data_IF_030868503161
#
_entry.id   IF_030868503161
#
_cell.length_a   1.000
_cell.length_b   1.000
_cell.length_c   1.000
_cell.angle_alpha   90.00
_cell.angle_beta   90.00
_cell.angle_gamma   90.00
#
_symmetry.space_group_name_H-M   'P 1'
#
loop_
_entity.id
_entity.type
_entity.pdbx_description
1 polymer ?
#
# COMPACT_ATOMS: atom_id res chain seq x y z
N UNK A 1 -12.23 -3.58 12.66
CA UNK A 1 -12.57 -2.28 13.17
C UNK A 1 -14.04 -1.52 12.16
N UNK A 2 -14.08 -0.11 13.13
CA UNK A 2 -14.52 0.60 12.10
C UNK A 2 -14.31 1.36 11.18
N UNK A 3 -12.86 1.46 11.39
CA UNK A 3 -12.07 2.56 10.24
C UNK A 3 -12.20 1.35 8.97
N UNK A 4 -11.93 -0.15 9.21
CA UNK A 4 -12.15 -0.76 8.26
C UNK A 4 -13.71 -0.80 7.43
N UNK A 5 -14.50 -0.63 8.28
CA UNK A 5 -15.73 -0.94 8.26
C UNK A 5 -16.38 0.01 7.28
N UNK A 6 -15.49 1.47 7.54
CA UNK A 6 -16.22 2.44 6.87
C UNK A 6 -15.49 2.35 5.21
N UNK A 7 -14.06 2.12 4.95
CA UNK A 7 -13.73 1.49 3.38
C UNK A 7 -14.27 1.00 2.97
N UNK A 8 -15.02 -0.47 3.23
CA UNK A 8 -15.74 -1.31 2.87
C UNK A 8 -17.21 -0.66 2.39
N UNK A 9 -17.73 -0.22 3.28
CA UNK A 9 -19.42 0.16 3.46
C UNK A 9 -19.17 1.79 2.79
N UNK A 10 -18.20 2.65 2.67
CA UNK A 10 -18.81 3.69 2.33
C UNK A 10 -18.93 4.51 0.62
N UNK A 11 -19.52 4.75 0.18
CA UNK A 11 -19.42 5.03 -1.66
C UNK A 11 -18.35 5.33 -1.87
N UNK A 12 -18.27 4.95 -2.93
CA UNK A 12 -17.06 4.93 -4.33
C UNK A 12 -16.54 6.43 -3.95
N UNK A 13 -16.77 7.32 -4.04
CA UNK A 13 -16.67 8.69 -3.81
C UNK A 13 -15.60 9.30 -2.60
N UNK A 14 -16.54 8.57 -1.51
CA UNK A 14 -16.25 8.87 -0.06
C UNK A 14 -14.81 7.74 0.44
N UNK A 15 -14.73 6.72 -0.37
CA UNK A 15 -13.56 6.14 -0.43
C UNK A 15 -12.27 6.35 -1.03
N UNK A 16 -12.85 6.99 -2.09
CA UNK A 16 -11.79 7.48 -3.02
C UNK A 16 -11.08 8.63 -2.02
N UNK A 17 -11.84 9.85 -1.44
CA UNK A 17 -11.44 10.57 -0.61
C UNK A 17 -10.54 10.41 0.38
N UNK A 18 -10.82 9.31 1.08
CA UNK A 18 -9.96 8.34 2.48
C UNK A 18 -8.68 8.04 1.45
N UNK A 19 -8.65 7.14 0.87
CA UNK A 19 -7.64 6.62 -0.40
C UNK A 19 -6.54 8.35 -0.50
N UNK A 20 -7.10 8.96 -1.10
CA UNK A 20 -6.49 10.05 -1.43
C UNK A 20 -5.20 10.65 -0.27
N UNK A 21 -6.53 10.64 0.28
CA UNK A 21 -5.98 11.55 1.96
C UNK A 21 -4.38 10.46 2.55
N UNK A 22 -4.91 9.36 2.94
CA UNK A 22 -3.99 8.35 3.38
C UNK A 22 -2.75 8.25 1.97
N UNK A 23 -2.53 8.63 1.22
CA UNK A 23 -1.33 8.86 0.23
C UNK A 23 -0.84 10.34 -0.10
N UNK A 24 -1.78 11.23 0.87
CA UNK A 24 -1.47 12.42 0.40
C UNK A 24 -0.91 13.26 2.23
N UNK A 25 -1.81 12.55 3.21
CA UNK A 25 -0.91 13.27 4.02
C UNK A 25 0.53 12.98 4.54
N UNK A 26 0.79 13.58 4.99
CA UNK A 26 2.37 13.89 5.87
C UNK A 26 2.48 13.17 7.32
N UNK A 27 2.94 12.35 7.72
CA UNK A 27 2.90 12.30 9.28
C UNK A 27 4.63 12.33 9.88
N UNK A 28 4.80 13.34 10.13
CA UNK A 28 6.13 14.07 10.67
C UNK A 28 6.66 13.90 9.17
N UNK A 29 8.47 13.59 9.38
CA UNK A 29 9.12 13.10 8.24
C UNK A 29 8.70 12.38 7.41
N UNK A 30 7.54 11.31 7.59
CA UNK A 30 7.33 10.15 7.04
C UNK A 30 6.08 10.40 6.25
N UNK A 31 5.26 9.79 5.04
CA UNK A 31 3.96 9.67 4.69
C UNK A 31 2.58 8.94 5.82
N UNK A 32 1.72 9.05 5.93
CA UNK A 32 0.85 8.76 7.09
C UNK A 32 0.78 7.29 6.13
N UNK A 33 0.47 6.85 4.88
CA UNK A 33 0.87 5.95 4.48
C UNK A 33 2.46 5.04 4.77
N UNK A 34 3.43 5.60 4.63
CA UNK A 34 4.34 4.90 5.06
C UNK A 34 4.18 4.51 6.60
N UNK A 35 3.48 5.38 7.56
CA UNK A 35 3.63 4.95 9.09
C UNK A 35 2.34 3.73 9.46
N UNK A 36 1.13 4.05 8.00
CA UNK A 36 0.25 3.08 8.92
C UNK A 36 0.63 1.36 8.07
N UNK A 37 1.66 1.48 7.09
CA UNK A 37 1.83 -0.03 6.72
C UNK A 37 2.74 -0.55 7.94
N UNK A 38 3.32 0.05 8.75
CA UNK A 38 4.49 -0.69 9.95
C UNK A 38 3.69 -0.89 11.11
N UNK A 39 2.17 -0.25 11.37
CA UNK A 39 1.57 -0.34 12.47
C UNK A 39 0.83 -1.90 12.56
N UNK A 40 0.61 -2.12 13.97
CA UNK A 40 0.29 -3.47 14.31
C UNK A 40 -1.48 -3.25 14.08
N UNK A 41 -2.23 -1.91 13.93
CA UNK A 41 -3.55 -2.04 13.54
C UNK A 41 -4.13 -1.14 12.35
N UNK A 42 -3.11 -0.48 11.87
CA UNK A 42 -3.58 0.38 10.71
C UNK A 42 -2.97 -0.21 9.54
N UNK A 43 -2.47 -1.26 9.49
CA UNK A 43 -1.71 -2.16 8.44
C UNK A 43 -3.20 -3.23 7.78
N UNK A 44 -4.00 -2.99 8.94
CA UNK A 44 -5.08 -3.96 8.63
C UNK A 44 -6.34 -3.00 7.47
N UNK A 45 -5.89 -1.70 8.04
CA UNK A 45 -6.60 -0.51 7.15
C UNK A 45 -6.27 -0.41 5.82
N UNK A 46 -5.06 -0.49 5.78
CA UNK A 46 -4.10 -0.14 4.25
C UNK A 46 -4.56 -0.96 3.74
N UNK A 47 -4.65 -2.82 4.05
CA UNK A 47 -5.15 -4.23 3.37
C UNK A 47 -6.15 -3.38 2.52
N UNK A 48 -7.36 -3.34 3.54
CA UNK A 48 -8.62 -3.10 3.05
C UNK A 48 -8.91 -2.10 2.09
N UNK A 49 -8.18 -1.28 2.20
CA UNK A 49 -8.06 0.26 1.25
C UNK A 49 -7.69 -0.43 0.23
N UNK A 50 -6.47 -1.15 0.06
CA UNK A 50 -6.23 -2.09 -1.55
C UNK A 50 -6.65 -2.69 -1.93
N UNK A 51 -7.41 -3.33 -0.80
CA UNK A 51 -9.00 -3.73 -1.84
C UNK A 51 -9.89 -3.16 -2.28
N UNK A 52 -10.20 -2.63 -1.48
CA UNK A 52 -11.59 -1.51 -1.80
C UNK A 52 -11.06 -0.32 -3.21
N UNK A 53 -9.77 -0.26 -3.26
CA UNK A 53 -8.89 0.91 -4.32
C UNK A 53 -9.91 0.46 -5.64
N UNK A 54 -9.88 1.39 -6.96
CA UNK A 54 -9.90 1.30 -7.96
C UNK A 54 -8.78 1.44 -8.34
N UNK A 55 -8.89 0.94 -9.77
CA UNK A 55 -7.22 0.55 -10.49
C UNK A 55 -6.69 1.56 -10.74
N UNK A 56 -6.61 2.90 -11.05
CA UNK A 56 -6.31 4.46 -10.76
C UNK A 56 -5.65 4.49 -9.71
N UNK A 57 -6.22 4.25 -8.21
CA UNK A 57 -5.99 4.58 -7.22
C UNK A 57 -4.94 3.59 -6.57
N UNK A 58 -5.25 2.25 -7.04
CA UNK A 58 -4.14 1.32 -6.73
C UNK A 58 -3.06 1.55 -7.04
N UNK A 59 -2.78 2.18 -8.58
CA UNK A 59 -1.63 2.73 -9.01
C UNK A 59 -0.85 3.88 -8.05
N UNK A 60 -1.58 4.91 -7.69
CA UNK A 60 -1.35 5.73 -7.16
C UNK A 60 -0.54 5.50 -5.75
N UNK A 61 -1.33 4.47 -4.67
CA UNK A 61 -0.73 3.46 -4.18
C UNK A 61 0.47 3.01 -4.67
N UNK A 62 0.44 2.47 -4.75
CA UNK A 62 1.79 1.95 -5.49
C UNK A 62 2.57 2.66 -5.59
N UNK A 63 2.77 4.04 -6.37
CA UNK A 63 3.78 4.82 -6.49
C UNK A 63 4.21 4.95 -5.56
N UNK A 64 3.42 5.37 -4.32
CA UNK A 64 4.12 5.97 -3.28
C UNK A 64 4.67 5.10 -2.12
N UNK A 65 4.38 3.67 -2.42
CA UNK A 65 5.01 2.50 -2.07
C UNK A 65 6.06 1.95 -2.47
N UNK A 66 6.09 2.59 -3.77
CA UNK A 66 7.63 1.88 -4.86
C UNK A 66 8.95 1.94 -3.94
N UNK A 67 9.30 3.69 -3.21
CA UNK A 67 10.40 3.71 -2.74
C UNK A 67 10.82 2.67 -1.51
N UNK A 68 9.57 2.62 -0.86
CA UNK A 68 9.93 1.42 0.67
C UNK A 68 9.84 0.46 0.34
N UNK A 69 9.46 0.27 -0.49
CA UNK A 69 9.52 -1.39 -1.36
C UNK A 69 10.75 -2.28 -0.33
N UNK A 70 11.93 -1.99 -0.24
CA UNK A 70 13.08 -2.46 0.04
C UNK A 70 12.91 -2.56 1.84
N UNK A 71 12.43 -1.69 2.50
CA UNK A 71 12.11 -1.16 4.01
C UNK A 71 11.01 -2.42 4.59
N UNK A 72 9.93 -2.33 3.36
CA UNK A 72 8.87 -2.83 4.20
C UNK A 72 9.05 -4.71 3.91
N UNK A 73 9.65 -4.95 3.24
CA UNK A 73 10.47 -6.25 3.25
C UNK A 73 11.03 -7.06 4.46
N UNK A 74 11.23 -5.86 5.23
CA UNK A 74 12.32 -5.69 6.52
C UNK A 74 11.08 -5.80 7.81
N UNK A 75 9.84 -5.88 7.44
CA UNK A 75 8.45 -5.73 8.54
C UNK A 75 7.62 -6.13 8.23
N UNK A 76 7.09 -7.51 9.10
CA UNK A 76 6.24 -8.28 9.28
C UNK A 76 5.32 -7.35 8.79
N UNK A 77 4.32 -6.13 8.99
CA UNK A 77 3.24 -6.13 8.73
C UNK A 77 3.66 -5.70 6.48
N UNK A 78 4.74 -4.74 6.87
CA UNK A 78 4.91 -4.44 5.50
C UNK A 78 4.93 -5.83 4.51
N UNK A 79 5.38 -6.81 4.71
CA UNK A 79 5.36 -7.71 4.00
C UNK A 79 4.16 -8.13 3.59
N UNK A 80 3.39 -8.40 4.59
CA UNK A 80 1.32 -8.60 4.24
C UNK A 80 1.19 -7.55 2.87
N UNK A 81 1.55 -6.48 3.41
CA UNK A 81 1.21 -5.09 2.18
C UNK A 81 1.64 -5.44 0.81
N UNK A 82 2.90 -5.50 0.49
CA UNK A 82 3.76 -5.99 -0.90
C UNK A 82 2.77 -7.03 -1.32
N UNK A 83 2.79 -8.04 -0.36
CA UNK A 83 1.78 -9.44 -1.34
C UNK A 83 0.67 -9.09 -1.38
N UNK A 84 0.22 -8.39 -1.29
CA UNK A 84 -1.60 -7.90 -1.50
C UNK A 84 -1.60 -7.31 -2.73
N UNK A 85 -0.49 -6.10 -2.18
CA UNK A 85 -0.26 -5.65 -3.89
C UNK A 85 0.26 -6.43 -4.92
N UNK A 86 1.47 -6.98 -4.86
CA UNK A 86 1.86 -7.72 -6.27
C UNK A 86 0.37 -8.80 -6.64
N UNK A 87 -0.44 -9.23 -5.81
CA UNK A 87 -1.57 -10.07 -6.14
C UNK A 87 -2.67 -9.20 -7.23
N UNK A 88 -2.63 -7.76 -7.02
CA UNK A 88 -3.28 -7.17 -7.93
C UNK A 88 -2.49 -6.81 -9.29
N UNK A 89 -1.56 -6.23 -9.13
CA UNK A 89 -0.82 -5.97 -10.18
C UNK A 89 -0.34 -7.31 -10.94
N UNK A 90 -0.44 -8.90 -10.69
CA UNK A 90 0.09 -9.97 -11.65
C UNK A 90 -1.24 -9.75 -12.07
N UNK A 91 -2.52 -9.71 -11.65
CA UNK A 91 -3.79 -9.07 -12.59
C UNK A 91 -4.25 -8.37 -13.58
N UNK A 92 -2.90 -7.86 -13.17
CA UNK A 92 -3.17 -6.28 -14.46
C UNK A 92 -1.96 -6.14 -15.47
N UNK A 93 -1.62 -7.74 -15.53
CA UNK A 93 -0.73 -7.71 -17.07
C UNK A 93 0.13 -6.24 -17.65
N UNK A 94 1.04 -6.81 -17.44
CA UNK A 94 2.32 -5.64 -18.17
C UNK A 94 2.38 -4.01 -17.51
N UNK A 95 3.21 -3.36 -17.70
CA UNK A 95 4.03 -1.76 -16.97
C UNK A 95 4.55 -1.60 -15.63
N UNK A 96 5.10 -2.70 -15.11
CA UNK A 96 6.16 -2.56 -13.92
C UNK A 96 7.57 -3.60 -14.32
N UNK A 97 8.43 -3.06 -15.11
CA UNK A 97 9.77 -4.20 -15.02
C UNK A 97 9.70 -4.69 -14.12
N UNK A 98 11.28 -5.55 -13.93
CA UNK A 98 11.98 -6.49 -12.87
C UNK A 98 11.77 -6.19 -11.75
N UNK A 99 11.19 -6.68 -10.56
CA UNK A 99 11.28 -6.24 -9.22
C UNK A 99 12.63 -6.46 -9.13
N UNK A 100 13.57 -5.85 -8.81
CA UNK A 100 14.86 -5.72 -8.57
C UNK A 100 15.23 -6.63 -7.78
N UNK A 101 15.92 -8.26 -8.13
CA UNK A 101 16.78 -8.91 -7.74
C UNK A 101 17.26 -8.98 -6.62
N UNK A 102 17.79 -9.54 -5.89
CA UNK A 102 18.69 -9.57 -4.71
C UNK A 102 20.32 -8.87 -5.06
N UNK A 103 20.53 -7.00 -4.99
CA UNK A 103 21.81 -6.87 -4.79
C UNK A 103 22.57 -7.78 -3.53
N UNK A 104 22.94 -8.87 -3.41
CA UNK A 104 23.94 -9.21 -2.73
C UNK A 104 25.10 -9.47 -3.00
N UNK A 105 26.04 -8.73 -3.22
CA UNK A 105 27.35 -8.17 -3.63
C UNK A 105 27.78 -8.46 -2.38
N UNK A 106 28.70 -9.87 -1.89
CA UNK A 106 29.40 -10.38 -1.13
C UNK A 106 30.34 -11.32 -1.92
N UNK A 107 31.83 -10.53 -2.51
CA UNK A 107 32.87 -11.26 -2.93
C UNK A 107 33.99 -10.58 -1.82
#
# INVERSE_FOLDING_TARGET
NVVEKCVIHSSRAERALLIDEVCCQKDGPHSALYTMMKDQYANYVVQRMIDMAEPAQRKIIMHKIRPHIATLRKYTYGKHILAKLEKYYMKSGSELGPIGGPANGLM
#
